data_IF_193970002222
#
_entry.id   IF_193970002222
#
_cell.length_a   1.000
_cell.length_b   1.000
_cell.length_c   1.000
_cell.angle_alpha   90.00
_cell.angle_beta   90.00
_cell.angle_gamma   90.00
#
_symmetry.space_group_name_H-M   'P 1'
#
loop_
_entity.id
_entity.type
_entity.pdbx_description
1 polymer ?
#
# COMPACT_ATOMS: atom_id res chain seq x y z
N UNK A 1 -2.67 -8.62 21.01
CA UNK A 1 -2.97 -8.21 19.62
C UNK A 1 -4.29 -8.83 19.21
N UNK A 2 -5.31 -8.18 18.58
CA UNK A 2 -6.74 -9.06 18.51
C UNK A 2 -6.28 -9.93 16.93
N UNK A 3 -6.65 -10.97 16.92
CA UNK A 3 -6.20 -11.43 16.17
C UNK A 3 -7.31 -11.31 14.77
N UNK A 4 -6.55 -10.94 13.52
CA UNK A 4 -7.48 -10.43 12.71
C UNK A 4 -7.64 -11.65 11.54
N UNK A 5 -9.21 -11.81 12.00
CA UNK A 5 -9.72 -12.98 11.10
C UNK A 5 -10.11 -12.82 9.77
N UNK A 6 -9.42 -13.32 8.50
CA UNK A 6 -9.65 -13.20 7.54
C UNK A 6 -10.83 -14.38 6.54
N UNK A 7 -11.02 -14.09 5.80
CA UNK A 7 -11.96 -15.23 5.00
C UNK A 7 -10.75 -16.09 3.96
N UNK A 8 -11.40 -17.42 4.75
CA UNK A 8 -10.57 -18.26 4.07
C UNK A 8 -10.24 -18.39 2.54
N UNK A 9 -10.73 -17.55 1.51
CA UNK A 9 -10.59 -17.26 0.26
C UNK A 9 -8.76 -16.93 0.11
N UNK A 10 -8.79 -15.81 0.92
CA UNK A 10 -7.64 -15.45 1.34
C UNK A 10 -6.24 -16.09 1.58
N UNK A 11 -6.51 -17.21 2.30
CA UNK A 11 -5.33 -18.31 2.57
C UNK A 11 -5.11 -19.36 1.49
N UNK A 12 -6.60 -19.15 1.37
CA UNK A 12 -7.01 -20.53 0.29
C UNK A 12 -5.94 -19.92 -1.09
N UNK A 13 -5.91 -18.91 -1.67
CA UNK A 13 -5.24 -18.00 -2.85
C UNK A 13 -3.80 -18.03 -2.48
N UNK A 14 -3.00 -17.56 -1.42
CA UNK A 14 -1.95 -17.82 -1.10
C UNK A 14 -1.57 -19.19 -1.15
N UNK A 15 -2.16 -20.04 -0.36
CA UNK A 15 -1.80 -21.67 -0.88
C UNK A 15 -1.77 -22.16 -1.80
N UNK A 16 -2.58 -21.69 -3.04
CA UNK A 16 -2.93 -22.19 -4.21
C UNK A 16 -2.00 -21.32 -5.56
N UNK A 17 -0.87 -20.35 -4.93
CA UNK A 17 -0.27 -19.55 -5.77
C UNK A 17 0.76 -20.20 -6.30
N UNK A 18 1.15 -20.31 -7.70
CA UNK A 18 1.89 -20.80 -8.46
C UNK A 18 3.34 -20.94 -8.68
N UNK A 19 3.63 -20.10 -7.76
CA UNK A 19 5.09 -19.51 -7.63
C UNK A 19 5.24 -19.55 -5.91
N UNK A 20 6.68 -19.61 -5.24
CA UNK A 20 6.77 -19.74 -3.84
C UNK A 20 6.69 -18.48 -3.68
N UNK A 21 5.81 -17.72 -2.40
CA UNK A 21 5.43 -16.78 -1.78
C UNK A 21 6.48 -16.12 -0.69
N UNK A 22 7.19 -15.21 -1.19
CA UNK A 22 7.02 -14.35 0.28
C UNK A 22 6.90 -13.96 1.07
N UNK A 23 5.65 -13.13 0.75
CA UNK A 23 4.63 -13.07 1.42
C UNK A 23 3.07 -12.59 0.86
N UNK A 24 2.00 -12.71 1.44
CA UNK A 24 0.58 -11.46 1.14
C UNK A 24 0.04 -11.11 2.17
N UNK A 25 -0.10 -9.90 1.95
CA UNK A 25 -0.81 -9.16 2.67
C UNK A 25 -1.87 -7.92 2.23
N UNK A 26 -2.82 -7.90 3.27
CA UNK A 26 -4.12 -6.94 3.18
C UNK A 26 -3.76 -5.91 2.50
N UNK A 27 -4.11 -4.95 1.55
CA UNK A 27 -4.20 -3.42 1.00
C UNK A 27 -5.58 -2.76 1.01
N UNK A 28 -5.78 -1.77 0.34
CA UNK A 28 -7.21 -1.41 -0.02
C UNK A 28 -8.33 -0.86 1.43
N UNK A 29 -9.06 -0.74 0.78
CA UNK A 29 -9.71 -0.42 1.91
C UNK A 29 -9.56 -0.98 2.99
N UNK A 30 -9.71 -2.36 3.33
CA UNK A 30 -9.26 -2.93 4.47
C UNK A 30 -8.03 -2.37 5.26
N UNK A 31 -6.90 -2.53 4.82
CA UNK A 31 -5.64 -2.05 5.02
C UNK A 31 -5.77 0.03 5.63
N UNK A 32 -6.58 0.32 4.32
CA UNK A 32 -6.87 2.05 4.83
C UNK A 32 -7.77 2.38 5.88
N UNK A 33 -8.40 1.25 6.27
CA UNK A 33 -9.62 1.52 7.42
C UNK A 33 -10.72 2.56 7.18
N UNK A 34 -11.59 1.63 6.22
CA UNK A 34 -12.84 2.24 5.44
C UNK A 34 -13.02 1.39 5.06
N UNK A 35 -13.47 -0.01 5.12
CA UNK A 35 -13.57 -1.33 4.11
C UNK A 35 -15.56 -1.17 4.64
N UNK A 36 -16.63 -1.04 3.66
CA UNK A 36 -17.72 -1.18 3.70
C UNK A 36 -18.33 -2.87 3.68
N UNK A 37 -19.47 -3.34 3.80
CA UNK A 37 -19.90 -4.57 3.25
C UNK A 37 -19.32 -5.29 2.13
N UNK A 38 -19.32 -4.65 1.20
CA UNK A 38 -19.01 -4.64 -0.36
C UNK A 38 -17.58 -4.30 -0.51
N UNK A 39 -17.00 -3.72 -0.05
CA UNK A 39 -15.14 -3.52 0.27
C UNK A 39 -14.65 -5.07 -0.77
N UNK A 40 -14.11 -4.87 -2.20
CA UNK A 40 -13.17 -5.91 -2.36
C UNK A 40 -11.68 -6.40 -1.20
N UNK A 41 -11.53 -7.21 -1.39
CA UNK A 41 -10.23 -7.80 -0.78
C UNK A 41 -8.83 -7.43 -1.55
N UNK A 42 -8.56 -6.47 -1.04
CA UNK A 42 -7.11 -6.26 -2.57
C UNK A 42 -6.30 -7.09 -1.68
N UNK A 43 -5.83 -8.57 -1.96
CA UNK A 43 -4.61 -9.12 -1.32
C UNK A 43 -3.72 -8.87 -2.29
N UNK A 44 -2.09 -8.29 -1.79
CA UNK A 44 -0.88 -7.75 -2.69
C UNK A 44 0.13 -8.71 -1.88
N UNK A 45 1.39 -8.99 -2.88
CA UNK A 45 1.99 -9.67 -2.66
C UNK A 45 3.44 -9.83 -3.23
N UNK A 46 4.65 -10.61 -2.72
CA UNK A 46 5.58 -10.85 -3.78
C UNK A 46 5.89 -12.41 -3.78
N UNK A 47 6.02 -12.68 -4.87
CA UNK A 47 6.67 -14.09 -5.44
C UNK A 47 7.59 -14.21 -5.81
N UNK A 48 8.61 -15.43 -6.05
CA UNK A 48 9.75 -15.52 -6.82
C UNK A 48 9.64 -16.68 -7.63
N UNK A 49 10.24 -16.27 -8.81
CA UNK A 49 10.05 -16.68 -10.21
C UNK A 49 11.44 -17.74 -9.98
N UNK A 50 11.49 -18.77 -10.77
CA UNK A 50 12.72 -19.83 -10.28
C UNK A 50 14.09 -19.23 -11.22
N UNK A 51 15.23 -19.72 -10.78
CA UNK A 51 16.38 -19.14 -11.62
C UNK A 51 16.69 -19.53 -13.18
N UNK A 52 16.00 -20.59 -13.47
CA UNK A 52 15.90 -20.89 -14.73
C UNK A 52 14.86 -19.89 -15.78
N UNK A 53 13.96 -19.44 -15.16
CA UNK A 53 12.91 -18.87 -15.70
C UNK A 53 13.59 -17.46 -15.66
N UNK A 54 14.31 -16.48 -14.97
CA UNK A 54 15.16 -15.41 -14.79
C UNK A 54 16.47 -15.26 -15.89
N UNK A 55 16.79 -16.72 -16.05
CA UNK A 55 18.31 -16.62 -17.01
C UNK A 55 17.93 -16.86 -18.48
N UNK A 56 16.78 -17.74 -18.74
CA UNK A 56 16.03 -17.99 -19.74
C UNK A 56 16.23 -16.46 -20.67
N UNK A 57 16.18 -16.86 -22.09
CA UNK A 57 15.69 -15.84 -23.32
C UNK A 57 14.06 -15.11 -23.42
N UNK A 58 13.38 -15.94 -22.48
CA UNK A 58 11.33 -15.92 -22.91
C UNK A 58 11.64 -15.33 -21.59
N UNK A 59 10.92 -13.81 -22.01
CA UNK A 59 10.18 -12.83 -21.21
C UNK A 59 9.37 -13.57 -20.72
N UNK A 60 9.41 -13.09 -18.77
CA UNK A 60 8.33 -13.92 -18.30
C UNK A 60 8.00 -12.78 -17.55
N UNK A 61 6.42 -12.98 -17.08
CA UNK A 61 5.90 -12.36 -16.67
C UNK A 61 5.65 -11.71 -15.12
N UNK A 62 6.67 -11.42 -14.68
CA UNK A 62 7.02 -10.41 -13.55
C UNK A 62 5.92 -10.04 -12.38
N UNK A 63 4.73 -10.22 -13.20
CA UNK A 63 3.24 -10.00 -12.35
C UNK A 63 2.15 -11.33 -12.73
N UNK A 64 2.36 -11.34 -11.40
CA UNK A 64 1.17 -12.37 -11.07
C UNK A 64 -0.61 -11.47 -10.90
N UNK A 65 -1.90 -11.69 -11.74
CA UNK A 65 -2.80 -10.76 -10.84
C UNK A 65 -4.10 -12.27 -11.20
N UNK A 66 -4.88 -12.08 -10.31
CA UNK A 66 -6.37 -13.27 -10.06
C UNK A 66 -7.17 -12.60 -9.39
N UNK A 67 -8.36 -12.40 -10.14
CA UNK A 67 -9.40 -11.99 -9.93
C UNK A 67 -10.56 -13.11 -9.29
N UNK A 68 -10.86 -13.24 -8.52
CA UNK A 68 -12.06 -13.93 -7.71
C UNK A 68 -13.36 -13.09 -7.30
N UNK A 69 -14.61 -14.01 -7.59
CA UNK A 69 -15.52 -13.31 -6.67
C UNK A 69 -16.79 -14.77 -6.77
N UNK A 70 -16.84 -15.18 -5.44
CA UNK A 70 -17.72 -16.33 -5.23
C UNK A 70 -19.24 -16.09 -4.77
N UNK A 71 -19.41 -14.55 -5.31
CA UNK A 71 -20.39 -14.28 -4.34
C UNK A 71 -20.68 -14.08 -2.79
N UNK A 72 -19.39 -13.94 -1.73
CA UNK A 72 -19.16 -13.99 -0.65
C UNK A 72 -18.32 -12.93 -0.66
N UNK A 73 -17.05 -13.27 -1.71
CA UNK A 73 -15.67 -12.67 -1.20
C UNK A 73 -15.36 -11.97 -2.69
N UNK A 74 -15.51 -10.91 -3.05
CA UNK A 74 -14.52 -10.34 -3.95
C UNK A 74 -13.34 -10.54 -3.54
N UNK A 75 -11.94 -10.95 -4.34
CA UNK A 75 -10.75 -10.73 -4.45
C UNK A 75 -9.64 -10.71 -5.22
N UNK A 76 -9.35 -9.52 -5.45
CA UNK A 76 -8.25 -9.21 -6.20
C UNK A 76 -6.84 -9.44 -5.75
N UNK A 77 -6.38 -10.90 -5.92
CA UNK A 77 -4.96 -10.48 -5.81
C UNK A 77 -3.69 -10.24 -6.60
N UNK A 78 -2.65 -9.14 -6.62
CA UNK A 78 -1.79 -9.10 -7.34
C UNK A 78 -0.35 -9.38 -6.42
N UNK A 79 0.58 -9.97 -7.32
CA UNK A 79 2.04 -10.31 -6.84
C UNK A 79 2.97 -9.95 -7.70
N UNK A 80 3.79 -9.81 -7.45
CA UNK A 80 5.48 -9.00 -8.22
C UNK A 80 6.60 -10.32 -8.17
N UNK A 81 7.14 -10.80 -9.11
CA UNK A 81 8.23 -11.27 -8.49
C UNK A 81 9.35 -10.59 -7.83
N UNK A 82 10.03 -11.15 -6.89
CA UNK A 82 10.91 -10.18 -6.28
C UNK A 82 12.17 -9.29 -6.67
N UNK A 83 12.44 -9.57 -7.81
CA UNK A 83 13.49 -8.53 -8.39
C UNK A 83 12.15 -7.17 -8.95
N UNK A 84 11.52 -7.47 -9.67
CA UNK A 84 10.65 -6.11 -9.63
C UNK A 84 9.99 -5.42 -8.26
N UNK A 85 9.38 -6.21 -7.54
CA UNK A 85 9.32 -5.45 -6.03
C UNK A 85 10.37 -4.49 -5.43
N UNK A 86 11.57 -5.39 -5.63
CA UNK A 86 12.86 -4.52 -5.32
C UNK A 86 13.16 -3.29 -5.40
N UNK A 87 13.22 -3.73 -6.83
CA UNK A 87 13.41 -2.40 -8.35
C UNK A 87 12.15 -1.47 -7.72
N UNK A 88 10.76 -1.40 -7.29
CA UNK A 88 9.95 -0.93 -7.03
C UNK A 88 10.11 0.40 -5.78
N UNK A 89 10.63 -0.90 -4.51
CA UNK A 89 10.84 -0.43 -3.56
C UNK A 89 12.22 0.63 -3.03
N UNK A 90 13.18 0.61 -4.21
CA UNK A 90 14.15 1.20 -4.17
C UNK A 90 13.90 2.59 -4.98
N UNK A 91 12.23 2.58 -5.75
CA UNK A 91 12.13 3.55 -6.61
C UNK A 91 11.00 4.68 -5.73
N UNK A 92 11.40 5.22 -4.05
CA UNK A 92 10.32 5.72 -3.55
C UNK A 92 8.90 5.66 -3.24
N UNK A 93 8.56 4.33 -4.23
CA UNK A 93 6.64 4.07 -4.32
C UNK A 93 6.29 3.96 -2.66
N UNK A 94 5.46 4.23 -2.37
CA UNK A 94 4.88 4.60 -1.32
C UNK A 94 3.53 2.70 -1.41
N UNK A 95 3.03 2.74 -2.53
CA UNK A 95 2.13 1.51 -2.57
C UNK A 95 3.22 0.14 -2.50
N UNK A 96 3.82 -0.23 -2.31
CA UNK A 96 4.82 -1.51 -2.52
C UNK A 96 5.20 -1.09 -0.88
N UNK A 97 5.67 0.15 -0.16
CA UNK A 97 6.16 0.16 1.15
C UNK A 97 5.01 -0.33 1.85
N UNK A 98 4.02 0.59 1.92
CA UNK A 98 2.50 0.15 2.38
C UNK A 98 2.29 -1.65 2.14
N UNK A 99 2.51 -2.09 1.19
CA UNK A 99 2.22 -3.48 0.97
C UNK A 99 3.09 -4.27 1.54
N UNK A 100 4.19 -4.16 1.67
CA UNK A 100 5.63 -5.16 2.44
C UNK A 100 5.42 -4.64 4.27
N UNK A 101 5.00 -3.26 4.42
CA UNK A 101 4.69 -3.05 6.36
C UNK A 101 3.32 -3.24 6.47
N UNK A 102 1.99 -3.70 5.86
CA UNK A 102 0.90 -4.12 5.96
C UNK A 102 0.69 -4.76 7.23
N UNK A 103 0.04 -4.59 8.17
CA UNK A 103 -0.23 -4.89 9.36
C UNK A 103 -1.09 -6.45 9.29
N UNK A 104 -1.97 -6.56 8.06
CA UNK A 104 -2.86 -7.29 7.92
C UNK A 104 -2.39 -8.95 7.19
N UNK A 105 -1.54 -9.29 7.85
CA UNK A 105 -0.44 -10.84 6.94
C UNK A 105 -1.36 -11.48 6.77
N UNK A 106 -1.82 -12.32 5.47
CA UNK A 106 -2.59 -14.15 5.54
C UNK A 106 -1.29 -14.46 5.28
N UNK A 107 0.12 -14.38 4.50
CA UNK A 107 1.08 -15.15 4.54
C UNK A 107 2.53 -14.14 4.77
N UNK A 108 2.82 -15.23 5.04
CA UNK A 108 4.31 -14.21 5.68
C UNK A 108 5.38 -15.70 5.66
N UNK A 109 6.47 -14.90 5.21
CA UNK A 109 8.25 -16.15 5.74
C UNK A 109 8.90 -15.40 6.14
N UNK A 110 10.30 -16.33 6.66
CA UNK A 110 11.53 -15.53 6.51
C UNK A 110 12.24 -14.86 6.02
N UNK A 111 11.72 -14.69 4.33
CA UNK A 111 12.49 -14.00 3.32
C UNK A 111 11.78 -12.07 3.59
N UNK A 112 9.88 -12.57 4.02
CA UNK A 112 9.62 -11.73 4.23
C UNK A 112 9.75 -10.97 5.31
N UNK A 113 10.05 -11.42 6.55
CA UNK A 113 10.63 -10.70 7.64
C UNK A 113 12.47 -9.79 7.41
N UNK A 114 12.96 -10.67 6.59
CA UNK A 114 14.32 -10.09 6.44
C UNK A 114 14.10 -9.03 5.56
N UNK A 115 13.15 -8.92 4.60
CA UNK A 115 12.85 -7.59 3.33
C UNK A 115 12.35 -6.24 4.42
N UNK A 116 11.69 -7.16 5.29
CA UNK A 116 10.95 -5.66 6.12
C UNK A 116 12.10 -5.11 7.06
N UNK A 117 13.14 -5.54 7.59
CA UNK A 117 14.18 -4.97 8.31
C UNK A 117 14.72 -4.11 7.48
N UNK A 118 14.95 -4.05 6.05
CA UNK A 118 15.13 -2.88 5.23
C UNK A 118 14.44 -1.92 4.90
N UNK A 119 13.48 -1.95 5.12
CA UNK A 119 12.81 -1.08 4.54
C UNK A 119 12.82 0.61 5.40
N UNK A 120 13.49 0.63 6.62
CA UNK A 120 13.63 1.93 7.16
C UNK A 120 14.77 2.27 6.12
N UNK A 121 15.70 1.68 5.35
CA UNK A 121 16.53 2.32 4.69
C UNK A 121 16.75 2.62 3.33
N UNK A 122 15.27 2.10 2.82
CA UNK A 122 14.84 2.57 1.71
C UNK A 122 14.33 4.14 1.02
N UNK A 123 13.62 4.48 2.51
CA UNK A 123 12.46 5.51 2.66
C UNK A 123 13.35 7.14 1.94
N UNK A 124 13.08 7.95 1.70
CA UNK A 124 14.00 9.19 1.11
C UNK A 124 12.99 10.32 1.72
N UNK A 125 13.34 11.38 1.26
CA UNK A 125 12.50 12.64 1.55
C UNK A 125 11.34 12.91 0.27
N UNK A 126 11.87 12.34 -0.87
CA UNK A 126 11.36 11.82 -2.24
C UNK A 126 9.91 10.81 -2.09
N UNK A 127 9.62 10.13 -1.35
CA UNK A 127 7.95 9.22 -0.99
C UNK A 127 7.36 10.86 -1.04
N UNK A 128 7.95 11.87 -0.38
CA UNK A 128 6.61 12.94 -0.72
C UNK A 128 5.81 13.44 -2.52
N UNK A 129 6.84 12.72 -3.01
CA UNK A 129 6.30 12.88 -4.50
C UNK A 129 5.45 12.04 -5.05
N UNK A 130 5.55 10.88 -4.63
CA UNK A 130 4.55 9.32 -4.68
C UNK A 130 3.05 9.77 -4.24
N UNK A 131 3.02 10.43 -3.04
CA UNK A 131 1.64 10.52 -1.86
C UNK A 131 1.44 12.34 -2.75
N UNK A 132 2.04 13.01 -3.04
CA UNK A 132 1.92 14.31 -3.48
C UNK A 132 0.45 13.46 -4.85
N UNK A 133 1.47 13.22 -5.88
CA UNK A 133 1.18 12.43 -7.08
C UNK A 133 -0.21 11.77 -7.05
N UNK A 134 -0.27 11.02 -6.01
CA UNK A 134 -1.56 10.08 -5.94
C UNK A 134 -2.56 10.76 -4.96
N UNK A 135 -2.43 12.19 -3.78
CA UNK A 135 -3.75 12.60 -3.69
C UNK A 135 -4.06 13.64 -4.34
N UNK A 136 -2.86 14.27 -5.84
CA UNK A 136 -3.78 15.19 -6.40
C UNK A 136 -4.64 14.76 -7.73
N UNK A 137 -4.02 13.00 -7.87
CA UNK A 137 -4.76 12.44 -8.64
C UNK A 137 -6.41 11.96 -8.22
N UNK A 138 -6.34 11.31 -6.72
CA UNK A 138 -7.81 10.96 -6.68
C UNK A 138 -8.29 12.45 -6.13
N UNK A 139 -8.29 13.44 -6.19
CA UNK A 139 -8.51 14.74 -6.03
C UNK A 139 -9.29 15.09 -7.14
N UNK A 140 -8.90 15.26 -8.62
CA UNK A 140 -8.85 14.90 -9.77
C UNK A 140 -9.70 14.09 -10.53
N UNK A 141 -10.31 12.76 -9.78
CA UNK A 141 -11.24 11.83 -9.98
C UNK A 141 -12.54 12.05 -9.34
N UNK A 142 -12.12 13.09 -8.25
CA UNK A 142 -13.48 13.79 -7.74
C UNK A 142 -14.16 14.99 -8.45
N UNK A 143 -13.36 15.65 -9.40
CA UNK A 143 -13.57 16.92 -9.35
C UNK A 143 -14.29 16.52 -10.80
N UNK A 144 -13.83 14.97 -11.98
CA UNK A 144 -14.58 15.32 -12.86
C UNK A 144 -16.04 14.09 -12.90
N UNK A 145 -16.35 13.42 -10.92
CA UNK A 145 -17.58 13.21 -10.81
C UNK A 145 -19.19 13.62 -11.00
N UNK A 146 -19.84 13.91 -11.66
CA UNK A 146 -21.53 14.29 -11.44
C UNK A 146 -22.28 14.32 -10.33
N UNK A 147 -21.62 13.36 -9.58
CA UNK A 147 -21.86 13.42 -8.27
C UNK A 147 -20.83 13.55 -7.17
N UNK A 148 -19.35 14.06 -6.57
CA UNK A 148 -19.04 13.14 -5.87
C UNK A 148 -18.81 12.60 -4.87
N UNK A 149 -17.87 10.89 -4.56
CA UNK A 149 -18.10 10.13 -3.55
C UNK A 149 -17.37 10.11 -2.58
N UNK A 150 -17.78 9.65 -1.60
CA UNK A 150 -17.01 9.37 -0.19
C UNK A 150 -15.41 8.72 -0.26
N UNK A 151 -15.53 7.73 -1.33
CA UNK A 151 -14.28 6.80 -1.37
C UNK A 151 -13.09 7.71 -1.78
N UNK A 152 -13.11 8.11 -3.21
CA UNK A 152 -12.14 9.12 -3.66
C UNK A 152 -11.35 10.42 -2.69
N UNK A 153 -12.39 10.92 -1.88
CA UNK A 153 -12.13 11.83 -1.09
C UNK A 153 -11.51 10.86 0.20
N UNK A 154 -11.79 10.17 0.63
CA UNK A 154 -11.02 9.66 1.57
C UNK A 154 -9.72 9.15 1.16
N UNK A 155 -9.39 8.63 -0.21
CA UNK A 155 -8.30 8.37 -0.31
C UNK A 155 -7.16 9.68 -0.60
N UNK A 156 -8.11 10.53 -1.23
CA UNK A 156 -7.06 11.78 -1.20
C UNK A 156 -6.55 11.98 0.42
N UNK A 157 -7.35 12.26 1.12
CA UNK A 157 -6.93 12.55 2.67
C UNK A 157 -5.97 11.50 3.08
N UNK A 158 -6.27 9.88 3.00
CA UNK A 158 -5.71 8.96 3.53
C UNK A 158 -3.79 9.35 2.35
N UNK A 159 -4.16 9.26 1.80
CA UNK A 159 -2.35 9.83 0.94
C UNK A 159 -1.60 10.58 1.35
N UNK A 160 -2.23 12.05 1.43
CA UNK A 160 -1.29 12.92 1.96
C UNK A 160 -1.56 13.15 3.64
N UNK A 161 -2.34 12.24 4.19
CA UNK A 161 -1.72 12.28 5.87
C UNK A 161 -0.63 11.42 5.90
N UNK A 162 -0.30 9.98 4.87
CA UNK A 162 0.43 8.78 5.03
C UNK A 162 1.76 9.47 4.76
N UNK A 163 1.86 10.40 3.62
CA UNK A 163 2.98 11.19 2.87
C UNK A 163 3.52 11.73 4.26
N UNK A 164 2.47 12.76 4.98
CA UNK A 164 3.11 13.34 5.82
C UNK A 164 3.85 12.80 7.13
N UNK A 165 3.27 11.57 7.54
CA UNK A 165 2.92 11.17 8.95
C UNK A 165 4.89 10.63 8.53
N UNK A 166 4.77 9.54 7.37
CA UNK A 166 6.42 9.26 7.06
C UNK A 166 7.03 10.30 6.82
N UNK A 167 6.99 11.36 6.35
CA UNK A 167 8.00 12.75 6.21
C UNK A 167 8.16 12.90 7.85
N UNK A 168 7.35 13.30 8.59
CA UNK A 168 7.66 13.27 10.18
C UNK A 168 8.37 12.66 10.68
N UNK A 169 7.93 10.92 10.75
CA UNK A 169 8.27 9.89 11.99
C UNK A 169 9.34 9.02 11.12
N UNK A 170 9.52 8.92 9.86
CA UNK A 170 10.10 7.52 9.21
C UNK A 170 9.31 6.23 9.31
N UNK A 171 8.27 6.22 9.62
CA UNK A 171 7.65 5.04 9.59
C UNK A 171 6.01 5.42 8.55
N UNK A 172 5.86 4.04 8.33
CA UNK A 172 4.41 4.12 7.65
C UNK A 172 3.15 3.94 8.12
N UNK A 173 2.08 4.40 7.73
CA UNK A 173 0.74 4.20 8.86
C UNK A 173 0.10 4.69 7.39
N UNK A 174 -1.05 3.72 7.09
CA UNK A 174 -2.10 4.01 5.91
C UNK A 174 -3.05 3.98 6.07
N UNK A 175 -3.29 3.55 7.77
CA UNK A 175 -4.58 3.83 8.31
C UNK A 175 -5.44 5.02 8.88
N UNK A 176 -6.52 5.41 8.11
CA UNK A 176 -6.67 6.81 7.79
C UNK A 176 -7.58 7.40 9.11
N UNK A 177 -8.40 6.09 9.63
CA UNK A 177 -8.87 6.60 11.28
C UNK A 177 -7.31 6.58 12.25
N UNK A 178 -6.12 5.84 12.11
CA UNK A 178 -5.43 6.40 12.89
C UNK A 178 -3.94 7.56 12.43
N UNK A 179 -4.23 7.70 11.51
CA UNK A 179 -3.58 9.28 10.72
C UNK A 179 -4.66 10.23 11.42
N UNK A 180 -5.55 10.07 11.72
CA UNK A 180 -6.84 11.28 12.06
C UNK A 180 -6.75 11.53 13.73
N UNK A 181 -5.94 10.39 14.12
CA UNK A 181 -5.69 10.89 15.74
C UNK A 181 -4.97 12.12 15.87
N UNK A 182 -3.60 12.13 15.00
CA UNK A 182 -2.82 13.18 15.03
C UNK A 182 -3.05 14.59 13.96
N UNK A 183 -4.25 14.08 13.27
CA UNK A 183 -4.70 15.03 12.05
C UNK A 183 -6.35 16.16 12.28
N UNK A 184 -6.72 15.54 13.56
CA UNK A 184 -8.13 15.87 13.91
C UNK A 184 -8.79 16.58 13.27
N UNK A 185 -9.31 16.17 12.04
CA UNK A 185 -10.31 16.34 10.86
C UNK A 185 -11.83 15.95 11.63
N UNK A 186 -12.51 16.37 12.08
CA UNK A 186 -13.83 16.28 12.36
C UNK A 186 -14.29 15.43 11.08
N UNK A 187 -14.37 16.09 9.75
CA UNK A 187 -14.92 15.89 8.99
C UNK A 187 -14.58 14.41 8.60
N UNK A 188 -13.45 13.74 9.10
CA UNK A 188 -13.10 12.52 8.13
C UNK A 188 -13.87 11.06 9.25
N UNK A 189 -13.76 11.72 10.64
CA UNK A 189 -14.62 10.71 11.52
C UNK A 189 -15.88 10.64 10.79
N UNK A 190 -17.01 11.17 10.51
CA UNK A 190 -17.97 11.46 10.02
C UNK A 190 -18.16 10.32 8.21
N UNK A 191 -17.37 10.92 7.63
CA UNK A 191 -17.11 10.29 6.35
C UNK A 191 -16.76 8.81 6.36
N UNK A 192 -15.55 8.55 6.97
CA UNK A 192 -15.04 7.20 7.68
C UNK A 192 -16.34 6.27 8.22
N UNK A 193 -17.33 7.07 9.50
CA UNK A 193 -18.24 5.89 9.87
C UNK A 193 -19.62 5.91 8.53
N UNK A 194 -19.54 7.10 7.63
CA UNK A 194 -20.66 7.13 6.41
C UNK A 194 -20.26 6.39 5.58
N UNK A 195 -19.18 5.75 5.33
CA UNK A 195 -18.02 4.79 4.25
C UNK A 195 -18.66 3.38 4.81
N UNK A 196 -18.23 3.27 6.07
CA UNK A 196 -18.24 1.83 6.58
C UNK A 196 -19.72 1.41 6.75
N UNK A 197 -20.84 2.39 6.94
CA UNK A 197 -22.47 2.56 7.15
C UNK A 197 -23.00 2.08 5.97
N UNK A 198 -22.57 2.33 4.39
CA UNK A 198 -23.29 1.97 3.46
C UNK A 198 -22.23 1.76 2.79
N UNK A 199 -22.61 2.04 1.04
CA UNK A 199 -22.13 1.09 -0.01
C UNK A 199 -20.71 1.96 -0.78
N UNK A 200 -20.18 0.94 -1.41
CA UNK A 200 -19.29 2.06 -2.77
C UNK A 200 -19.34 3.00 -3.09
N UNK A 201 -21.33 3.23 -3.42
CA UNK A 201 -20.99 4.49 -4.24
C UNK A 201 -22.17 5.72 -3.61
N UNK A 202 -21.31 6.20 -2.53
CA UNK A 202 -22.14 6.64 -1.20
C UNK A 202 -21.25 8.28 -1.92
N UNK A 203 -22.74 8.98 -1.87
CA UNK A 203 -22.26 10.84 -2.50
C UNK A 203 -21.74 11.63 -1.34
N UNK A 204 -21.03 12.78 -1.28
CA UNK A 204 -20.75 13.91 -0.60
C UNK A 204 -21.89 14.06 0.43
N UNK A 205 -21.75 14.23 1.82
CA UNK A 205 -22.97 14.81 2.16
C UNK A 205 -22.71 16.49 2.48
N UNK A 206 -21.61 16.74 2.35
CA UNK A 206 -21.64 18.28 1.74
C UNK A 206 -20.82 18.43 0.63
N UNK A 207 -20.85 20.13 -0.22
CA UNK A 207 -19.84 20.16 -0.87
C UNK A 207 -18.12 20.29 -0.96
N UNK A 208 -17.94 19.79 -2.28
CA UNK A 208 -16.47 19.46 -2.58
C UNK A 208 -15.89 20.57 -1.97
N UNK A 209 -15.25 22.19 -1.75
CA UNK A 209 -15.69 23.27 -1.77
C UNK A 209 -15.19 23.05 0.50
N UNK A 210 -15.86 22.68 1.16
CA UNK A 210 -15.92 22.40 2.43
C UNK A 210 -14.44 21.78 2.61
N UNK A 211 -14.16 20.70 1.56
CA UNK A 211 -12.67 19.49 2.23
C UNK A 211 -12.02 20.36 1.12
N UNK A 212 -11.74 21.19 0.12
CA UNK A 212 -10.49 21.89 -0.14
C UNK A 212 -9.41 22.57 0.14
N UNK A 213 -9.80 23.22 1.09
CA UNK A 213 -9.36 23.97 1.56
C UNK A 213 -8.06 23.22 2.87
N UNK A 214 -8.99 22.48 3.33
CA UNK A 214 -8.01 21.72 4.39
C UNK A 214 -7.42 20.95 3.93
N UNK A 215 -7.83 20.22 2.24
CA UNK A 215 -6.68 19.35 1.73
C UNK A 215 -5.27 20.26 0.78
N UNK A 216 -5.69 21.27 0.58
CA UNK A 216 -4.73 22.42 -0.16
C UNK A 216 -3.57 22.34 1.05
N UNK A 217 -4.19 22.95 2.10
CA UNK A 217 -3.22 22.98 3.63
C UNK A 217 -2.56 22.04 4.03
N UNK A 218 -3.24 20.69 4.00
CA UNK A 218 -2.39 19.14 4.26
C UNK A 218 -1.48 18.80 3.15
N UNK A 219 -1.29 19.18 1.55
CA UNK A 219 -0.55 19.52 0.18
C UNK A 219 0.47 20.40 0.87
N UNK A 220 0.24 21.73 1.18
CA UNK A 220 1.56 22.33 1.14
C UNK A 220 2.07 21.91 3.06
N UNK A 221 1.38 21.44 3.76
CA UNK A 221 2.63 21.11 5.08
C UNK A 221 3.18 19.43 3.99
N UNK A 222 2.93 18.84 3.44
CA UNK A 222 3.43 17.57 2.58
C UNK A 222 4.54 18.59 1.58
N UNK A 223 4.54 19.47 1.27
CA UNK A 223 5.66 19.83 0.30
C UNK A 223 6.80 20.69 1.40
N UNK A 224 6.02 21.17 2.43
CA UNK A 224 7.09 21.45 3.70
C UNK A 224 7.94 20.58 3.93
N UNK A 225 7.19 19.28 4.55
CA UNK A 225 7.99 18.75 5.35
C UNK A 225 8.93 17.38 4.61
N UNK A 226 8.95 17.82 2.76
CA UNK A 226 10.02 17.11 1.83
C UNK A 226 10.82 17.79 2.14
N UNK A 227 11.44 19.17 2.69
CA UNK A 227 12.23 20.16 2.53
C UNK A 227 12.78 20.22 4.65
N UNK A 228 12.29 19.90 5.26
CA UNK A 228 12.55 19.51 6.77
C UNK A 228 12.44 18.23 7.24
N UNK A 229 12.22 17.36 6.68
CA UNK A 229 12.93 16.25 7.37
C UNK A 229 14.05 15.51 7.27
N UNK A 230 14.20 14.62 8.12
CA UNK A 230 15.63 14.11 8.05
C UNK A 230 15.85 12.57 7.18
N UNK A 231 14.62 12.19 6.73
CA UNK A 231 15.12 11.23 5.54
C UNK A 231 16.08 11.43 4.29
N UNK A 232 16.84 10.64 3.87
CA UNK A 232 17.76 10.70 2.84
C UNK A 232 17.00 11.36 1.79
N UNK A 233 18.29 11.96 0.88
CA UNK A 233 17.72 12.28 -0.98
C UNK A 233 17.72 11.53 -1.66
N UNK A 234 18.29 10.45 -1.35
CA UNK A 234 18.79 9.08 -2.18
C UNK A 234 18.88 7.41 -1.15
N UNK A 235 18.42 6.34 -1.66
CA UNK A 235 18.55 5.59 -0.84
C UNK A 235 20.08 4.99 -0.72
N UNK A 236 20.70 4.81 0.91
CA UNK A 236 22.19 4.33 0.37
C UNK A 236 22.70 3.48 -0.23
N UNK A 237 23.87 3.09 -0.97
CA UNK A 237 24.39 2.55 -1.71
C UNK A 237 24.69 0.82 -0.89
N UNK A 238 24.75 0.88 0.35
CA UNK A 238 24.99 -0.02 1.23
C UNK A 238 23.18 -1.07 1.49
N UNK A 239 22.12 -0.22 1.15
CA UNK A 239 20.69 -0.29 1.07
C UNK A 239 20.90 -1.19 -0.40
N UNK A 240 20.91 -0.35 -0.77
CA UNK A 240 20.76 -0.84 -2.52
C UNK A 240 21.14 -2.35 -2.67
N UNK A 241 22.68 -2.43 -2.01
CA UNK A 241 23.30 -3.68 -2.60
C UNK A 241 22.53 -4.91 -1.45
N UNK A 242 21.61 -4.60 -0.15
CA UNK A 242 21.32 -5.54 1.06
C UNK A 242 20.25 -5.81 -0.22
N UNK A 243 19.15 -4.27 -0.37
CA UNK A 243 17.88 -5.36 -1.19
C UNK A 243 18.42 -6.13 -2.47
N UNK A 244 19.44 -6.18 -3.27
CA UNK A 244 19.73 -6.86 -4.23
C UNK A 244 20.14 -8.55 -3.96
N UNK A 245 21.24 -8.35 -2.87
CA UNK A 245 21.34 -9.42 -2.03
C UNK A 245 20.13 -10.54 -1.80
N UNK A 246 19.58 -9.73 -1.08
CA UNK A 246 18.10 -10.27 -0.89
C UNK A 246 17.02 -10.77 -2.12
N UNK A 247 17.18 -10.19 -3.05
CA UNK A 247 16.69 -11.39 -4.11
C UNK A 247 17.55 -11.97 -4.44
N UNK A 248 18.62 -11.93 -4.41
CA UNK A 248 19.65 -13.24 -4.92
C UNK A 248 19.57 -14.23 -3.82
N UNK A 249 19.75 -13.95 -2.77
CA UNK A 249 19.16 -14.89 -1.75
C UNK A 249 17.88 -15.88 -1.73
N UNK A 250 16.46 -15.36 -2.24
CA UNK A 250 15.45 -15.79 -2.20
C UNK A 250 15.39 -16.65 -3.54
N UNK A 251 15.95 -16.45 -4.60
CA UNK A 251 15.98 -16.71 -5.70
C UNK A 251 16.83 -18.32 -5.91
N UNK A 252 18.43 -18.18 -5.07
CA UNK A 252 18.92 -19.21 -4.77
C UNK A 252 18.77 -20.07 -3.69
N UNK A 253 17.43 -19.74 -2.85
CA UNK A 253 16.89 -20.34 -1.77
C UNK A 253 17.72 -20.48 -0.48
N UNK A 254 18.22 -20.03 -0.47
CA UNK A 254 19.14 -19.40 0.71
C UNK A 254 18.20 -18.71 1.74
N UNK A 255 17.45 -17.94 1.34
CA UNK A 255 15.75 -17.59 1.87
C UNK A 255 15.03 -18.07 1.64
N UNK A 256 14.47 -18.86 2.85
CA UNK A 256 13.40 -19.77 2.65
C UNK A 256 11.82 -18.61 1.91
N UNK A 257 11.52 -18.79 1.20
CA UNK A 257 10.11 -18.80 1.01
C UNK A 257 9.16 -20.46 1.16
N UNK A 258 8.37 -19.88 1.62
CA UNK A 258 6.94 -20.94 1.57
C UNK A 258 6.00 -21.08 0.02
#
# INVERSE_FOLDING_TARGET
>A
MDTVTFPSQLTAAAADHPWPLVFATVSGAHLYGFPSADSDWDLRGVHVLGVREVLGLEAQAETHALDQDDGTVELDLVTHDAHKFAGLLLKRNGYVLEQLLSPLIVHTSPAHAALRTLAPGVLTRHHAHHYLGFTANQWRLLEKEAVPRVKPLLYAFRTVLTGLHLLKTGEVEANLERLNEDARLPFLTDLLALKRSGHEAEALPAPLEIYHAEHQRLVALLEDAQTTTQLPGTVPEEVRRAVSDWVVAVRLGELSCS
#
